data_IF_338199149503
#
_entry.id   IF_338199149503
#
_cell.length_a   1.000
_cell.length_b   1.000
_cell.length_c   1.000
_cell.angle_alpha   90.00
_cell.angle_beta   90.00
_cell.angle_gamma   90.00
#
_symmetry.space_group_name_H-M   'P 1'
#
loop_
_entity.id
_entity.type
_entity.pdbx_description
1 polymer ?
#
# COMPACT_ATOMS: atom_id res chain seq x y z
N UNK A 1 -18.95 32.12 20.79
CA UNK A 1 -19.44 30.59 21.79
C UNK A 1 -18.42 30.12 21.72
N UNK A 2 -17.92 29.53 22.51
CA UNK A 2 -17.14 28.49 22.01
C UNK A 2 -17.94 27.21 22.00
N UNK A 3 -18.01 26.68 20.63
CA UNK A 3 -18.33 25.71 20.79
C UNK A 3 -17.66 24.14 21.41
N UNK A 4 -18.31 22.90 21.37
CA UNK A 4 -17.57 21.79 22.49
C UNK A 4 -16.45 21.68 21.71
N UNK A 5 -15.43 21.08 23.08
CA UNK A 5 -14.13 20.89 23.11
C UNK A 5 -14.45 19.82 22.31
N UNK A 6 -14.87 18.95 22.75
CA UNK A 6 -14.99 17.62 21.55
C UNK A 6 -16.30 17.33 21.32
N UNK A 7 -16.52 16.47 19.99
CA UNK A 7 -17.64 16.33 19.09
C UNK A 7 -17.85 14.23 19.14
N UNK A 8 -18.85 13.68 19.49
CA UNK A 8 -19.14 12.58 18.77
C UNK A 8 -19.37 12.26 17.44
N UNK A 9 -18.76 11.32 17.14
CA UNK A 9 -19.56 11.04 15.27
C UNK A 9 -20.70 10.83 15.36
N UNK A 10 -21.07 11.22 14.41
CA UNK A 10 -22.79 10.71 14.01
C UNK A 10 -22.53 10.14 12.47
N UNK A 11 -22.61 9.28 12.08
CA UNK A 11 -22.86 8.35 11.73
C UNK A 11 -23.92 8.60 10.87
N UNK A 12 -25.11 9.22 11.03
CA UNK A 12 -26.00 9.96 10.27
C UNK A 12 -26.37 10.73 9.52
N UNK A 13 -25.57 11.75 9.95
CA UNK A 13 -25.15 12.66 9.27
C UNK A 13 -23.39 13.18 8.71
N UNK A 14 -23.76 12.55 7.71
CA UNK A 14 -22.13 12.13 6.96
C UNK A 14 -22.04 13.62 6.37
N UNK A 15 -20.69 14.30 6.41
CA UNK A 15 -20.40 15.42 5.02
C UNK A 15 -19.88 15.52 4.27
N UNK A 16 -19.36 14.51 3.99
CA UNK A 16 -18.56 13.82 2.50
C UNK A 16 -18.85 12.06 2.84
N UNK A 17 -19.64 11.96 1.91
CA UNK A 17 -20.45 10.51 1.49
C UNK A 17 -19.17 9.28 1.01
N UNK A 18 -17.74 10.15 0.32
CA UNK A 18 -17.03 9.32 0.30
C UNK A 18 -15.92 8.67 1.75
N UNK A 19 -16.09 9.55 2.36
CA UNK A 19 -15.73 8.85 3.96
C UNK A 19 -16.32 7.77 4.12
N UNK A 20 -17.76 7.29 4.27
CA UNK A 20 -18.61 6.62 4.47
C UNK A 20 -18.70 5.03 3.59
N UNK A 21 -18.52 5.64 2.20
CA UNK A 21 -17.85 4.63 0.97
C UNK A 21 -16.90 3.69 1.61
N UNK A 22 -15.79 4.60 1.61
CA UNK A 22 -14.80 3.76 2.06
C UNK A 22 -14.01 3.26 3.37
N UNK A 23 -14.85 3.86 4.15
CA UNK A 23 -14.93 3.35 5.92
C UNK A 23 -15.75 1.66 5.45
N UNK A 24 -16.73 1.65 4.79
CA UNK A 24 -17.48 0.61 4.72
C UNK A 24 -16.51 -0.27 3.62
N UNK A 25 -16.17 0.13 2.57
CA UNK A 25 -15.24 -0.77 1.58
C UNK A 25 -13.83 -1.15 2.29
N UNK A 26 -13.14 -0.60 3.91
CA UNK A 26 -12.37 -1.14 4.41
C UNK A 26 -12.51 -1.72 5.39
N UNK A 27 -13.77 -1.69 5.99
CA UNK A 27 -14.05 -2.55 7.37
C UNK A 27 -15.13 -3.93 6.70
N UNK A 28 -15.95 -3.74 5.83
CA UNK A 28 -16.24 -5.04 4.90
C UNK A 28 -14.99 -5.89 4.21
N UNK A 29 -13.93 -5.17 3.54
CA UNK A 29 -12.51 -6.39 3.30
C UNK A 29 -11.30 -6.93 4.32
N UNK A 30 -12.37 -6.67 5.58
CA UNK A 30 -11.35 -6.80 7.23
C UNK A 30 -10.58 -8.31 6.74
N UNK A 31 -9.60 -8.51 6.89
CA UNK A 31 -8.70 -9.75 7.03
C UNK A 31 -7.63 -9.86 8.16
N UNK A 32 -7.20 -11.25 8.27
CA UNK A 32 -6.29 -11.55 9.22
C UNK A 32 -5.21 -12.09 8.46
N UNK A 33 -3.73 -12.37 8.78
CA UNK A 33 -2.81 -13.32 8.07
C UNK A 33 -3.34 -14.94 8.48
N UNK A 34 -3.67 -14.82 9.74
CA UNK A 34 -3.82 -16.51 9.88
C UNK A 34 -4.89 -17.20 9.61
N UNK A 35 -6.01 -16.26 8.16
CA UNK A 35 -6.24 -17.08 7.62
C UNK A 35 -5.80 -17.79 6.39
N UNK A 36 -4.61 -17.11 5.87
CA UNK A 36 -3.63 -17.80 5.00
C UNK A 36 -2.92 -18.92 5.43
N UNK A 37 -3.11 -19.98 4.38
CA UNK A 37 -2.66 -21.08 4.95
C UNK A 37 -1.06 -21.37 4.13
N UNK A 38 0.00 -20.79 4.67
CA UNK A 38 0.87 -20.42 4.41
C UNK A 38 1.99 -21.62 4.26
N UNK A 39 1.78 -22.32 5.21
CA UNK A 39 2.68 -23.88 4.80
C UNK A 39 2.29 -24.01 3.83
N UNK A 40 1.68 -24.39 2.97
CA UNK A 40 1.54 -24.64 1.58
C UNK A 40 2.66 -24.40 0.39
N UNK A 41 3.39 -23.09 0.96
CA UNK A 41 4.13 -22.51 0.26
C UNK A 41 5.67 -23.49 0.24
N UNK A 42 5.74 -24.09 1.48
CA UNK A 42 6.83 -24.72 1.74
C UNK A 42 7.84 -25.84 0.87
N UNK A 43 6.98 -26.76 0.24
CA UNK A 43 7.65 -27.37 -0.74
C UNK A 43 8.44 -26.39 -2.09
N UNK A 44 7.18 -24.98 -2.81
CA UNK A 44 7.48 -23.93 -3.66
C UNK A 44 8.67 -23.41 -3.02
N UNK A 45 8.89 -22.89 -1.68
CA UNK A 45 9.88 -22.27 -1.11
C UNK A 45 11.41 -23.31 -1.02
N UNK A 46 11.30 -24.03 -0.91
CA UNK A 46 12.62 -25.27 -0.78
C UNK A 46 13.11 -25.22 -2.49
N UNK A 47 12.10 -24.98 -3.68
CA UNK A 47 12.88 -25.63 -4.52
C UNK A 47 13.25 -23.60 -5.17
N UNK A 48 13.20 -22.43 -4.67
CA UNK A 48 14.29 -21.56 -4.93
C UNK A 48 15.76 -21.57 -4.64
N UNK A 49 16.18 -21.24 -5.36
CA UNK A 49 17.84 -21.39 -5.34
C UNK A 49 18.07 -19.63 -4.22
N UNK A 50 19.11 -19.46 -3.89
CA UNK A 50 19.78 -18.90 -2.59
C UNK A 50 19.72 -17.45 -3.13
N UNK A 51 19.72 -16.94 -4.17
CA UNK A 51 19.50 -15.69 -4.82
C UNK A 51 17.90 -15.43 -4.92
N UNK A 52 17.39 -16.24 -5.28
CA UNK A 52 15.29 -16.21 -5.15
C UNK A 52 15.36 -16.17 -3.71
N UNK A 53 15.38 -16.84 -3.16
CA UNK A 53 14.74 -16.76 -1.37
C UNK A 53 15.80 -15.33 -1.30
N UNK A 54 17.06 -15.11 -1.58
CA UNK A 54 17.62 -13.35 -0.87
C UNK A 54 16.88 -12.63 -1.24
N UNK A 55 16.32 -12.29 -2.57
CA UNK A 55 15.49 -11.12 -3.08
C UNK A 55 14.36 -11.36 -1.91
N UNK A 56 13.39 -12.41 -2.43
CA UNK A 56 11.96 -12.72 -1.38
C UNK A 56 12.36 -12.10 -0.24
N UNK A 57 12.81 -12.19 0.65
CA UNK A 57 13.50 -11.93 2.16
C UNK A 57 13.90 -10.78 2.32
N UNK A 58 14.29 -9.83 1.09
CA UNK A 58 14.72 -8.36 1.29
C UNK A 58 13.84 -7.85 0.68
N UNK A 59 12.67 -8.04 -0.30
CA UNK A 59 11.74 -7.59 -0.33
C UNK A 59 10.94 -7.21 0.82
N UNK A 60 10.02 -9.17 1.08
CA UNK A 60 9.25 -8.77 2.49
C UNK A 60 9.62 -7.51 3.53
N UNK A 61 11.12 -7.55 4.02
CA UNK A 61 11.71 -7.27 5.04
C UNK A 61 11.48 -5.54 5.12
N UNK A 62 11.47 -5.03 3.42
CA UNK A 62 11.70 -3.50 2.70
C UNK A 62 10.67 -2.98 3.09
N UNK A 63 9.15 -3.81 2.59
CA UNK A 63 7.81 -3.35 2.86
C UNK A 63 7.30 -3.58 4.22
N UNK A 64 7.89 -4.88 4.82
CA UNK A 64 7.55 -4.13 6.47
C UNK A 64 8.05 -3.42 6.87
N UNK A 65 8.85 -2.70 6.59
CA UNK A 65 9.63 -1.43 7.17
C UNK A 65 9.19 -0.15 6.85
N UNK A 66 8.18 -0.49 5.15
CA UNK A 66 7.31 0.51 5.12
C UNK A 66 5.89 0.71 5.61
N UNK A 67 5.49 0.05 5.74
CA UNK A 67 4.19 -0.05 6.39
C UNK A 67 4.58 -0.48 8.33
N UNK A 68 5.38 -0.44 8.45
CA UNK A 68 5.70 0.13 10.26
C UNK A 68 5.55 1.62 9.83
N UNK A 69 6.29 2.31 8.99
CA UNK A 69 5.88 3.72 8.94
C UNK A 69 5.02 3.99 8.80
N UNK A 70 3.98 3.71 7.49
CA UNK A 70 2.63 4.01 7.41
C UNK A 70 2.02 4.16 8.48
N UNK A 71 2.06 3.02 9.33
CA UNK A 71 0.74 2.81 10.44
C UNK A 71 1.61 3.00 11.52
N UNK A 72 2.84 3.52 12.14
CA UNK A 72 3.08 4.24 13.44
C UNK A 72 3.21 5.11 13.11
N UNK A 73 3.57 6.36 11.66
CA UNK A 73 3.66 7.83 11.68
C UNK A 73 2.59 8.30 10.89
N UNK A 74 2.93 7.55 9.38
CA UNK A 74 1.93 7.74 8.36
C UNK A 74 1.04 8.21 8.12
N UNK A 75 0.00 7.44 8.31
CA UNK A 75 -1.34 7.56 8.76
C UNK A 75 -2.27 8.05 9.78
N UNK A 76 -1.24 7.80 10.73
CA UNK A 76 -1.58 8.95 12.13
C UNK A 76 -1.04 10.09 12.21
N UNK A 77 -0.74 10.75 11.38
CA UNK A 77 0.41 12.39 10.91
C UNK A 77 -0.80 12.37 9.95
N UNK A 78 -1.99 12.24 9.48
CA UNK A 78 -2.96 12.65 8.99
C UNK A 78 -4.45 12.67 9.68
N UNK A 79 -4.23 12.43 10.48
CA UNK A 79 -5.67 12.32 11.69
C UNK A 79 -5.95 14.03 12.23
N UNK A 80 -4.88 14.73 12.68
CA UNK A 80 -5.22 16.11 13.10
C UNK A 80 -5.45 16.96 11.90
N UNK A 81 -5.00 16.44 10.43
CA UNK A 81 -5.48 17.25 9.04
C UNK A 81 -6.78 16.58 8.64
N UNK A 82 -7.49 16.26 9.20
CA UNK A 82 -9.01 15.66 8.82
C UNK A 82 -9.43 16.45 8.89
N UNK A 83 -10.90 16.85 7.52
CA UNK A 83 -11.87 17.66 7.69
C UNK A 83 -13.07 17.38 8.60
N UNK A 84 -13.24 16.10 8.92
CA UNK A 84 -14.34 15.31 9.21
C UNK A 84 -13.85 14.59 10.51
N UNK A 85 -14.95 13.87 11.38
CA UNK A 85 -14.87 13.14 12.04
C UNK A 85 -14.41 11.71 11.70
N UNK A 86 -15.41 11.16 10.30
CA UNK A 86 -15.47 10.20 9.37
C UNK A 86 -13.77 10.27 8.57
N UNK A 87 -13.37 10.98 8.22
CA UNK A 87 -12.33 10.91 7.77
C UNK A 87 -10.92 10.32 8.63
N UNK A 88 -11.13 11.40 9.78
CA UNK A 88 -10.20 10.62 10.92
C UNK A 88 -10.76 8.89 11.55
N UNK A 89 -11.69 8.61 11.04
CA UNK A 89 -12.12 7.48 11.53
C UNK A 89 -11.35 6.51 9.92
N UNK A 90 -11.42 6.82 9.23
CA UNK A 90 -11.20 5.87 7.70
C UNK A 90 -9.58 6.03 8.00
N UNK A 91 -8.62 7.21 8.43
CA UNK A 91 -7.01 7.50 8.63
C UNK A 91 -6.73 6.28 9.88
N UNK A 92 -8.09 6.20 10.98
CA UNK A 92 -7.38 5.39 12.31
C UNK A 92 -7.42 4.05 11.80
N UNK A 93 -8.42 3.90 10.81
CA UNK A 93 -8.41 1.75 10.17
C UNK A 93 -7.33 1.89 9.29
N UNK A 94 -6.76 2.96 8.53
CA UNK A 94 -5.64 2.66 7.44
C UNK A 94 -4.70 2.41 8.35
N UNK A 95 -4.13 3.29 9.49
CA UNK A 95 -2.79 2.77 10.43
C UNK A 95 -3.08 1.64 11.18
N UNK A 96 -4.41 1.18 11.23
CA UNK A 96 -4.34 -0.49 11.89
C UNK A 96 -4.37 -1.47 11.25
N UNK A 97 -4.73 -1.38 9.74
CA UNK A 97 -4.55 -2.43 8.59
C UNK A 97 -3.08 -1.93 8.49
N UNK A 98 -2.24 -1.63 8.24
CA UNK A 98 -0.41 -1.39 7.98
C UNK A 98 -0.54 -1.87 9.03
N UNK A 99 -0.58 -1.93 10.32
CA UNK A 99 -0.07 -3.05 11.31
C UNK A 99 -0.47 -4.23 11.01
N UNK A 100 -1.33 -4.71 10.47
CA UNK A 100 -2.20 -6.03 9.89
C UNK A 100 -1.06 -6.36 9.26
N UNK A 101 -0.68 -5.30 7.40
CA UNK A 101 0.29 -5.84 6.55
C UNK A 101 1.53 -5.87 7.34
N UNK A 102 2.48 -5.66 8.35
CA UNK A 102 3.31 -5.36 8.72
C UNK A 102 3.57 -7.05 9.54
N UNK A 103 1.96 -7.36 10.22
CA UNK A 103 2.10 -8.61 11.38
C UNK A 103 2.24 -9.72 9.92
N UNK A 104 1.98 -9.35 8.92
CA UNK A 104 1.58 -10.51 7.61
C UNK A 104 3.04 -10.91 7.14
N UNK A 105 3.66 -9.79 6.62
CA UNK A 105 5.14 -10.14 6.48
C UNK A 105 6.03 -11.27 7.57
N UNK A 106 5.69 -11.05 8.70
CA UNK A 106 6.15 -11.85 9.88
C UNK A 106 5.42 -13.23 10.10
N UNK A 107 4.41 -13.47 9.20
CA UNK A 107 3.50 -14.49 9.45
C UNK A 107 4.36 -15.48 8.50
N UNK A 108 4.69 -14.72 7.34
CA UNK A 108 5.32 -15.27 6.30
C UNK A 108 6.61 -15.55 6.54
N UNK A 109 7.42 -15.03 7.36
CA UNK A 109 8.65 -15.38 7.37
C UNK A 109 8.83 -16.53 8.71
N UNK A 110 8.09 -16.35 9.63
CA UNK A 110 7.88 -17.34 10.67
C UNK A 110 7.37 -18.89 9.72
N UNK A 111 7.08 -18.82 8.93
CA UNK A 111 6.60 -20.10 8.08
C UNK A 111 7.59 -21.00 7.15
N UNK A 112 8.59 -19.58 6.42
CA UNK A 112 9.12 -20.06 5.27
C UNK A 112 10.79 -19.99 5.81
N UNK A 113 11.31 -19.45 7.00
CA UNK A 113 12.51 -19.06 7.25
C UNK A 113 12.92 -19.62 8.58
N UNK A 114 14.46 -19.67 9.00
CA UNK A 114 14.57 -20.07 10.07
C UNK A 114 14.75 -18.66 11.08
N UNK A 115 14.96 -18.68 12.31
CA UNK A 115 14.99 -17.06 12.82
C UNK A 115 16.66 -16.68 12.72
N UNK A 116 17.92 -17.56 12.38
CA UNK A 116 18.69 -16.58 11.53
C UNK A 116 18.53 -15.87 10.49
N UNK A 117 18.18 -16.37 9.66
CA UNK A 117 17.84 -15.48 7.94
C UNK A 117 16.77 -15.10 8.30
N UNK A 118 16.00 -14.80 9.34
CA UNK A 118 14.79 -13.57 9.54
C UNK A 118 15.48 -12.36 10.41
N UNK A 119 16.68 -12.79 11.18
CA UNK A 119 17.26 -12.07 11.42
C UNK A 119 18.62 -11.25 11.04
N UNK A 120 19.11 -11.44 9.74
CA UNK A 120 19.89 -11.11 8.68
C UNK A 120 19.00 -10.70 7.87
N UNK A 121 17.33 -11.06 7.69
CA UNK A 121 16.80 -9.94 6.52
C UNK A 121 16.47 -8.84 7.11
N UNK A 122 16.56 -8.66 8.57
CA UNK A 122 16.26 -7.68 9.27
C UNK A 122 17.54 -7.02 9.12
N UNK A 123 18.38 -7.01 9.35
CA UNK A 123 19.79 -6.12 9.21
C UNK A 123 19.93 -5.62 8.47
N UNK A 124 19.84 -6.61 7.42
CA UNK A 124 19.81 -6.22 6.09
C UNK A 124 18.82 -4.54 5.53
N UNK A 125 17.60 -4.92 5.94
CA UNK A 125 16.28 -3.85 5.65
C UNK A 125 16.95 -2.19 6.51
N UNK A 126 17.90 -2.69 8.33
CA UNK A 126 18.46 -1.76 8.55
C UNK A 126 19.60 -0.96 7.66
N UNK A 127 20.46 -1.73 7.47
CA UNK A 127 21.49 -1.13 6.40
C UNK A 127 21.66 -0.49 5.25
N UNK A 128 20.54 -1.21 4.38
CA UNK A 128 20.51 -0.79 3.11
C UNK A 128 19.89 0.55 2.77
N UNK A 129 20.89 1.09 1.95
CA UNK A 129 21.12 3.05 1.79
C UNK A 129 19.37 3.52 1.28
N UNK A 130 18.89 2.57 -0.18
CA UNK A 130 18.42 3.17 -0.92
C UNK A 130 16.86 3.01 0.11
N UNK A 131 17.28 1.88 0.73
CA UNK A 131 15.55 1.49 1.48
C UNK A 131 15.31 2.73 2.93
N UNK A 132 16.50 3.25 3.44
CA UNK A 132 16.55 4.01 4.55
C UNK A 132 16.44 5.55 4.17
N UNK A 133 17.12 5.09 2.53
CA UNK A 133 16.72 6.81 2.04
C UNK A 133 14.96 7.02 2.06
N UNK A 134 14.89 6.11 0.65
CA UNK A 134 13.26 6.42 0.88
C UNK A 134 12.63 6.62 2.06
N UNK A 135 12.83 5.60 3.23
CA UNK A 135 12.03 5.56 4.66
C UNK A 135 11.91 6.83 5.13
N UNK A 136 13.64 7.85 5.34
CA UNK A 136 13.72 9.41 5.76
C UNK A 136 12.93 9.91 4.82
N UNK A 137 13.25 10.02 3.48
CA UNK A 137 12.49 11.12 2.16
C UNK A 137 11.09 11.30 3.11
N UNK A 138 10.17 10.12 3.13
CA UNK A 138 8.50 10.03 3.38
C UNK A 138 8.56 11.00 4.37
N UNK A 139 9.07 10.16 5.39
CA UNK A 139 9.35 10.81 7.15
C UNK A 139 9.06 11.97 7.26
N UNK A 140 10.26 12.64 6.65
CA UNK A 140 10.53 13.95 6.72
C UNK A 140 9.10 15.02 6.49
N UNK A 141 8.39 14.39 5.54
CA UNK A 141 7.25 15.10 4.97
C UNK A 141 6.16 15.09 6.23
N UNK A 142 6.00 13.52 6.73
CA UNK A 142 4.94 13.59 7.86
C UNK A 142 5.27 14.10 9.21
N UNK A 143 6.44 14.09 9.62
CA UNK A 143 6.97 14.85 10.74
C UNK A 143 7.09 16.98 10.24
N UNK A 144 6.50 17.28 9.10
CA UNK A 144 6.44 18.47 8.72
C UNK A 144 4.93 19.12 8.45
N UNK A 145 4.88 20.69 8.78
CA UNK A 145 3.88 21.16 9.02
C UNK A 145 2.90 21.25 8.30
N UNK A 146 3.03 20.91 6.73
CA UNK A 146 2.50 21.18 5.86
C UNK A 146 1.38 19.84 5.28
N UNK A 147 0.27 19.98 5.74
CA UNK A 147 -0.85 18.79 5.47
C UNK A 147 -0.87 18.49 3.96
N UNK A 148 -0.87 19.27 2.80
CA UNK A 148 -1.07 19.08 1.66
C UNK A 148 0.06 17.73 1.17
N UNK A 149 1.40 18.69 1.83
CA UNK A 149 2.70 17.54 1.24
C UNK A 149 2.78 16.71 1.85
N UNK A 150 2.26 16.33 3.31
CA UNK A 150 2.01 15.09 4.06
C UNK A 150 1.14 14.08 3.07
N UNK A 151 0.14 14.17 2.41
CA UNK A 151 -0.80 13.46 1.70
C UNK A 151 -0.38 13.08 0.37
N UNK A 152 0.61 14.21 -0.21
CA UNK A 152 1.24 13.70 -1.70
C UNK A 152 2.19 12.37 -1.26
N UNK A 153 3.10 12.64 -0.16
CA UNK A 153 3.91 11.92 0.77
C UNK A 153 3.16 10.65 0.73
N UNK A 154 2.18 10.63 1.57
CA UNK A 154 1.51 9.26 1.85
C UNK A 154 0.78 8.26 0.54
N UNK A 155 0.63 9.24 -0.45
CA UNK A 155 -0.04 8.62 -1.63
C UNK A 155 1.01 8.49 -2.40
N UNK A 156 2.12 8.94 -2.29
CA UNK A 156 3.08 8.13 -2.85
C UNK A 156 4.02 7.02 -2.47
N UNK A 157 3.86 6.55 -1.18
CA UNK A 157 3.96 5.75 -0.23
C UNK A 157 3.11 4.40 -1.08
N UNK A 158 1.74 4.83 -0.87
CA UNK A 158 0.56 3.87 -0.91
C UNK A 158 0.40 3.24 -2.73
N UNK A 159 1.04 4.35 -3.43
CA UNK A 159 0.28 3.78 -4.64
C UNK A 159 1.85 3.88 -5.54
N UNK A 160 3.12 3.79 -4.89
CA UNK A 160 4.18 3.81 -6.00
C UNK A 160 5.57 3.30 -5.08
N UNK A 161 5.96 3.48 -4.02
CA UNK A 161 6.74 3.23 -3.40
C UNK A 161 7.04 1.50 -2.60
N UNK A 162 5.89 0.83 -2.10
CA UNK A 162 5.34 -0.50 -2.06
C UNK A 162 5.14 -0.95 -3.19
N UNK A 163 5.33 -0.89 -4.64
CA UNK A 163 5.82 -1.66 -5.92
C UNK A 163 6.13 -2.18 -6.08
N UNK A 164 7.86 -1.81 -5.91
CA UNK A 164 8.62 -2.33 -6.43
C UNK A 164 8.86 -3.69 -5.25
N UNK A 165 7.85 -3.84 -4.37
CA UNK A 165 8.60 -5.02 -3.26
C UNK A 165 7.05 -5.79 -3.80
N UNK A 166 6.05 -5.23 -4.31
CA UNK A 166 4.96 -6.33 -4.71
C UNK A 166 5.41 -6.78 -6.31
N UNK A 167 5.88 -6.63 -6.62
CA UNK A 167 6.55 -7.26 -7.99
C UNK A 167 6.94 -8.65 -7.84
N UNK A 168 7.82 -9.02 -7.10
CA UNK A 168 8.11 -9.90 -6.24
C UNK A 168 6.90 -11.53 -6.16
N UNK A 169 5.89 -10.81 -5.55
CA UNK A 169 5.08 -12.31 -5.13
C UNK A 169 4.48 -12.35 -6.44
N UNK A 170 3.90 -10.94 -7.31
CA UNK A 170 3.18 -11.54 -8.59
C UNK A 170 3.82 -12.28 -9.18
N UNK A 171 5.47 -12.24 -9.69
CA UNK A 171 6.17 -12.95 -10.16
C UNK A 171 6.58 -14.10 -9.86
N UNK A 172 6.29 -14.62 -8.60
CA UNK A 172 6.38 -16.04 -8.25
C UNK A 172 5.09 -16.59 -8.15
N UNK A 173 3.95 -16.17 -8.11
CA UNK A 173 2.61 -16.50 -8.42
C UNK A 173 2.80 -16.99 -9.81
N UNK A 174 3.09 -15.76 -11.13
CA UNK A 174 2.65 -16.16 -12.52
C UNK A 174 3.60 -17.26 -12.96
N UNK A 175 4.89 -17.95 -12.08
CA UNK A 175 5.54 -18.97 -12.38
C UNK A 175 4.86 -20.37 -10.95
N UNK A 176 3.63 -20.17 -10.93
CA UNK A 176 3.06 -21.30 -9.91
C UNK A 176 4.27 -21.82 -8.78
N UNK A 177 4.74 -20.59 -8.04
CA UNK A 177 5.33 -20.92 -6.91
C UNK A 177 4.72 -19.44 -5.62
N UNK A 178 5.06 -19.82 -4.65
CA UNK A 178 4.25 -19.18 -3.23
C UNK A 178 3.19 -18.75 -3.76
N UNK A 179 2.05 -19.65 -4.05
CA UNK A 179 0.61 -18.85 -4.58
C UNK A 179 -0.34 -18.47 -3.03
N UNK A 180 0.11 -19.04 -2.19
CA UNK A 180 -0.67 -18.72 -0.62
C UNK A 180 0.11 -17.21 -0.52
N UNK A 181 1.29 -17.30 -0.20
CA UNK A 181 2.18 -15.53 -0.06
C UNK A 181 1.72 -14.76 -1.20
N UNK A 182 1.43 -15.04 -2.55
CA UNK A 182 0.83 -14.12 -3.10
C UNK A 182 -0.45 -13.41 -3.21
N UNK A 183 -1.23 -14.39 -2.78
CA UNK A 183 -2.75 -14.66 -2.22
C UNK A 183 -3.02 -13.59 -0.81
N UNK A 184 -1.95 -13.92 0.18
CA UNK A 184 -2.12 -12.85 1.12
C UNK A 184 -1.23 -11.46 0.53
N UNK A 185 -0.44 -11.17 -0.20
CA UNK A 185 -0.06 -9.66 -0.46
C UNK A 185 -1.03 -9.28 -1.96
N UNK A 186 -2.26 -10.31 -2.57
CA UNK A 186 -3.07 -9.53 -3.20
C UNK A 186 -4.17 -8.85 -2.15
N UNK A 187 -4.23 -9.31 -0.74
CA UNK A 187 -5.31 -8.70 0.02
C UNK A 187 -4.57 -7.10 0.54
N UNK A 188 -3.33 -7.58 0.86
CA UNK A 188 -2.79 -6.09 1.08
C UNK A 188 -2.67 -5.40 0.13
N UNK A 189 -2.13 -5.59 -1.44
CA UNK A 189 -2.47 -4.25 -2.27
C UNK A 189 -3.88 -4.28 -2.89
N UNK A 190 -4.87 -4.86 -2.67
CA UNK A 190 -6.38 -4.21 -2.75
C UNK A 190 -6.56 -3.45 -1.28
N UNK A 191 -5.83 -3.31 0.10
CA UNK A 191 -6.11 -2.35 0.19
C UNK A 191 -4.96 -0.94 0.30
N UNK A 192 -4.37 -1.18 0.04
CA UNK A 192 -3.41 0.15 -0.88
C UNK A 192 -3.56 0.76 -2.03
N UNK A 193 -4.66 -0.11 -2.76
CA UNK A 193 -5.28 0.80 -3.55
C UNK A 193 -6.57 1.50 -3.26
N UNK A 194 -7.04 1.19 -2.12
CA UNK A 194 -7.89 2.10 -1.49
C UNK A 194 -6.95 3.38 -0.97
N UNK A 195 -6.57 2.67 -0.08
CA UNK A 195 -5.69 3.73 1.35
C UNK A 195 -4.95 4.93 0.11
N UNK A 196 -4.57 4.94 -0.88
CA UNK A 196 -3.58 6.15 -1.80
C UNK A 196 -4.71 6.41 -2.82
N UNK A 197 -5.91 5.60 -3.12
CA UNK A 197 -6.98 6.67 -3.98
C UNK A 197 -7.89 7.76 -2.97
N UNK A 198 -7.99 7.29 -1.54
CA UNK A 198 -8.75 8.22 -0.56
C UNK A 198 -7.95 9.11 0.16
N UNK A 199 -6.51 9.14 0.45
CA UNK A 199 -5.23 9.77 0.52
C UNK A 199 -5.34 10.98 -0.35
N UNK A 200 -5.03 10.78 -2.06
CA UNK A 200 -5.38 11.40 -2.96
C UNK A 200 -6.36 11.97 -2.61
N UNK A 201 -7.95 11.67 -2.89
CA UNK A 201 -8.71 12.02 -3.03
C UNK A 201 -9.00 13.55 -2.22
N UNK A 202 -8.88 13.32 -0.57
CA UNK A 202 -8.59 14.48 0.20
C UNK A 202 -7.15 15.37 0.18
N UNK A 203 -6.24 14.98 -0.77
CA UNK A 203 -5.90 15.82 -1.27
C UNK A 203 -6.16 17.19 -2.01
N UNK A 204 -6.95 16.37 -3.07
CA UNK A 204 -7.80 16.50 -4.13
C UNK A 204 -8.65 17.71 -4.06
N UNK A 205 -9.49 17.80 -3.45
CA UNK A 205 -10.44 18.33 -2.58
C UNK A 205 -9.63 19.63 -1.61
N UNK A 206 -8.68 19.50 -0.88
CA UNK A 206 -7.48 20.31 -0.37
C UNK A 206 -7.16 21.23 -1.47
N UNK A 207 -6.46 20.83 -2.44
CA UNK A 207 -6.18 21.89 -3.42
C UNK A 207 -7.09 22.31 -4.45
N UNK A 208 -8.05 21.74 -4.69
CA UNK A 208 -9.34 22.54 -4.92
C UNK A 208 -9.71 23.98 -4.29
N UNK A 209 -9.61 24.27 -3.40
CA UNK A 209 -10.27 25.27 -2.56
C UNK A 209 -8.64 26.34 -2.08
N UNK A 210 -8.03 25.82 -2.54
CA UNK A 210 -6.90 26.63 -2.48
C UNK A 210 -6.20 27.95 -3.75
N UNK A 211 -5.68 28.94 -3.45
CA UNK A 211 -5.20 29.89 -4.82
C UNK A 211 -4.44 29.16 -5.48
N UNK A 212 -4.46 29.88 -6.65
CA UNK A 212 -3.64 29.23 -7.96
C UNK A 212 -2.02 29.21 -7.65
N UNK A 213 -1.61 30.48 -7.06
CA UNK A 213 -0.01 30.23 -6.30
C UNK A 213 0.06 28.81 -6.01
N UNK A 214 -0.43 28.78 -4.61
CA UNK A 214 -0.52 27.35 -3.70
C UNK A 214 -0.55 25.96 -4.81
N UNK A 215 -1.46 25.81 -5.93
CA UNK A 215 -1.77 24.88 -6.69
C UNK A 215 -0.20 24.35 -7.40
N UNK A 216 -0.04 25.82 -8.00
CA UNK A 216 1.07 25.54 -8.67
C UNK A 216 2.34 25.28 -7.67
N UNK A 217 2.68 25.72 -6.77
CA UNK A 217 3.80 24.76 -5.81
C UNK A 217 3.42 23.94 -5.52
N UNK A 218 2.30 23.22 -5.42
CA UNK A 218 1.78 22.09 -4.70
C UNK A 218 2.29 21.06 -5.69
N UNK A 219 1.93 21.39 -7.17
CA UNK A 219 2.24 20.59 -8.47
C UNK A 219 3.46 20.46 -8.17
N UNK A 220 4.56 21.70 -8.60
CA UNK A 220 5.82 21.51 -8.83
C UNK A 220 6.54 20.17 -7.82
N UNK A 221 6.02 20.83 -6.63
CA UNK A 221 6.31 19.82 -5.29
C UNK A 221 6.45 18.37 -5.63
N UNK A 222 5.11 18.26 -5.92
CA UNK A 222 4.85 17.11 -6.25
C UNK A 222 5.65 16.01 -7.41
N UNK A 223 5.91 16.72 -8.67
CA UNK A 223 6.82 16.19 -9.48
C UNK A 223 8.08 15.98 -9.33
N UNK A 224 8.95 17.38 -8.23
CA UNK A 224 10.20 17.08 -7.86
C UNK A 224 10.12 15.49 -7.09
N UNK A 225 9.45 15.57 -6.14
CA UNK A 225 9.07 14.69 -5.20
C UNK A 225 9.03 13.30 -6.02
N UNK A 226 8.34 12.86 -6.94
CA UNK A 226 8.37 11.59 -7.60
C UNK A 226 9.72 11.73 -7.94
N UNK A 227 10.12 12.41 -8.81
CA UNK A 227 11.50 12.42 -9.52
C UNK A 227 12.73 11.59 -8.19
N UNK A 228 12.87 12.39 -6.83
CA UNK A 228 13.60 12.07 -6.04
C UNK A 228 13.55 10.77 -5.72
N UNK A 229 12.31 10.45 -5.75
CA UNK A 229 11.61 8.87 -4.98
C UNK A 229 12.37 7.93 -6.17
N UNK A 230 11.84 7.77 -7.49
CA UNK A 230 12.28 7.46 -8.43
C UNK A 230 13.66 7.20 -8.67
N UNK A 231 14.38 8.16 -8.88
CA UNK A 231 15.81 7.87 -8.72
C UNK A 231 16.19 6.89 -7.68
N UNK A 232 15.51 7.02 -6.13
CA UNK A 232 16.11 6.52 -4.96
C UNK A 232 15.48 4.86 -5.71
N UNK A 233 14.31 4.61 -6.10
CA UNK A 233 13.58 3.72 -6.55
C UNK A 233 14.11 2.65 -7.26
N UNK A 234 15.13 3.54 -8.77
CA UNK A 234 15.79 2.64 -9.50
C UNK A 234 16.82 2.01 -8.59
N UNK A 235 17.54 2.66 -7.84
CA UNK A 235 18.78 1.91 -7.37
C UNK A 235 18.21 1.01 -6.59
N UNK A 236 17.31 1.05 -5.64
CA UNK A 236 16.95 0.14 -4.80
C UNK A 236 16.24 -0.99 -5.73
N UNK A 237 15.95 -1.43 -6.82
CA UNK A 237 15.06 -2.20 -7.76
C UNK A 237 16.66 -2.89 -8.23
N UNK A 238 17.40 -2.37 -8.70
CA UNK A 238 19.06 -3.13 -9.06
C UNK A 238 19.64 -3.47 -8.01
N UNK A 239 19.95 -3.05 -6.84
CA UNK A 239 20.06 -3.85 -5.31
C UNK A 239 19.38 -5.15 -5.28
N UNK A 240 18.32 -5.45 -5.38
CA UNK A 240 17.01 -6.42 -5.23
C UNK A 240 16.99 -7.59 -6.07
N UNK A 241 16.74 -7.00 -7.78
CA UNK A 241 16.72 -7.62 -8.89
C UNK A 241 17.66 -7.90 -9.67
N UNK A 242 18.71 -7.44 -9.61
CA UNK A 242 19.97 -7.49 -10.93
C UNK A 242 20.45 -8.61 -10.79
N UNK A 243 20.13 -9.91 -9.58
CA UNK A 243 21.10 -10.71 -9.89
C UNK A 243 20.23 -11.95 -10.06
N UNK A 244 18.53 -11.82 -10.65
CA UNK A 244 17.42 -12.03 -10.95
C UNK A 244 17.44 -12.00 -12.38
N UNK A 245 18.20 -11.11 -13.04
CA UNK A 245 17.73 -10.36 -14.02
C UNK A 245 16.66 -9.50 -14.65
N UNK A 246 15.49 -9.44 -13.46
CA UNK A 246 14.30 -8.54 -13.67
C UNK A 246 14.16 -7.55 -13.41
N UNK A 247 15.40 -6.30 -13.14
CA UNK A 247 15.54 -5.06 -12.86
C UNK A 247 14.59 -4.11 -14.00
N UNK A 248 14.61 -4.49 -15.43
CA UNK A 248 14.21 -3.73 -16.36
C UNK A 248 12.51 -3.61 -16.08
N UNK A 249 12.28 -5.29 -16.59
CA UNK A 249 10.96 -5.07 -15.84
C UNK A 249 10.15 -4.63 -14.40
N UNK A 250 10.88 -4.62 -13.62
CA UNK A 250 10.54 -3.84 -12.06
C UNK A 250 9.71 -2.32 -12.06
N UNK A 251 11.28 -1.85 -13.02
CA UNK A 251 11.42 -0.31 -13.46
C UNK A 251 9.68 -0.10 -14.49
N UNK A 252 9.66 -1.12 -15.38
CA UNK A 252 8.26 -0.32 -16.38
C UNK A 252 7.32 -0.72 -15.22
N UNK A 253 7.47 -1.34 -14.51
CA UNK A 253 5.65 -1.58 -13.09
C UNK A 253 6.02 -0.75 -12.28
N UNK A 254 7.09 -0.05 -11.87
CA UNK A 254 7.09 1.28 -11.19
C UNK A 254 6.81 2.59 -12.02
N UNK A 255 7.05 2.49 -12.89
CA UNK A 255 6.58 3.44 -13.91
C UNK A 255 5.29 3.74 -14.01
N UNK A 256 4.55 2.42 -14.40
CA UNK A 256 3.50 2.07 -14.63
C UNK A 256 2.33 2.70 -12.94
N UNK A 257 3.08 2.70 -12.04
CA UNK A 257 2.20 2.61 -10.64
C UNK A 257 3.04 4.08 -9.73
N UNK A 258 3.97 4.86 -10.75
CA UNK A 258 4.21 6.41 -10.35
C UNK A 258 2.81 7.35 -11.20
N UNK A 259 3.07 6.65 -12.05
CA UNK A 259 1.51 7.28 -13.36
C UNK A 259 0.27 6.72 -12.18
N UNK A 260 0.19 5.99 -11.76
CA UNK A 260 -1.15 6.40 -10.80
C UNK A 260 -1.25 6.67 -9.59
N UNK A 261 0.29 6.89 -8.85
CA UNK A 261 0.22 7.72 -8.00
C UNK A 261 -0.33 9.25 -8.02
N UNK A 262 0.09 9.96 -9.77
CA UNK A 262 0.02 10.83 -10.33
C UNK A 262 -1.31 10.68 -10.34
N UNK A 263 -2.01 10.34 -10.84
CA UNK A 263 -3.52 10.52 -11.35
C UNK A 263 -4.74 10.44 -9.85
N UNK A 264 -4.17 9.59 -8.59
CA UNK A 264 -4.81 9.62 -7.32
C UNK A 264 -4.65 11.21 -6.63
N UNK A 265 -3.66 11.42 -7.32
CA UNK A 265 -3.25 13.07 -6.99
C UNK A 265 -3.73 13.75 -8.01
N UNK A 266 -4.71 13.85 -9.01
CA UNK A 266 -5.42 14.64 -9.94
C UNK A 266 -4.34 15.60 -10.96
N UNK A 267 -2.89 14.89 -10.88
CA UNK A 267 -2.37 15.41 -12.06
C UNK A 267 -1.49 14.14 -13.57
N UNK A 268 -1.04 14.38 -14.02
CA UNK A 268 -1.11 13.95 -15.64
C UNK A 268 -0.26 13.15 -15.27
N UNK A 269 0.26 11.92 -16.08
CA UNK A 269 1.06 11.04 -16.41
C UNK A 269 2.34 11.70 -16.45
N UNK A 270 3.39 10.86 -15.54
CA UNK A 270 5.07 11.59 -16.35
C UNK A 270 5.40 10.56 -17.13
N UNK A 271 5.33 8.90 -17.49
CA UNK A 271 5.58 8.27 -18.23
C UNK A 271 4.96 7.79 -19.16
N UNK A 272 5.27 7.84 -20.57
CA UNK A 272 4.92 7.33 -21.63
C UNK A 272 4.13 5.97 -21.55
N UNK A 273 3.49 5.42 -22.47
CA UNK A 273 3.02 3.90 -22.42
C UNK A 273 3.62 2.95 -23.01
N UNK A 274 4.92 3.58 -23.75
CA UNK A 274 5.86 2.35 -24.00
C UNK A 274 6.50 1.84 -23.05
N UNK A 275 6.62 2.98 -22.04
CA UNK A 275 7.80 3.22 -20.83
C UNK A 275 7.26 2.36 -19.37
N UNK A 276 5.68 1.90 -19.63
CA UNK A 276 5.17 1.54 -18.47
C UNK A 276 4.24 -0.10 -19.03
N UNK A 277 5.31 -0.23 -20.36
CA UNK A 277 4.36 -1.68 -20.83
C UNK A 277 4.99 -2.27 -19.62
N UNK A 278 3.87 -2.84 -19.17
CA UNK A 278 3.98 -4.14 -18.09
C UNK A 278 4.06 -5.45 -18.33
N UNK A 279 4.72 -6.61 -18.29
CA UNK A 279 4.42 -7.72 -18.56
C UNK A 279 3.11 -8.36 -17.99
N UNK A 280 2.32 -8.74 -19.29
CA UNK A 280 0.68 -9.12 -18.66
C UNK A 280 0.54 -10.61 -18.05
N UNK A 281 1.73 -10.87 -17.72
CA UNK A 281 2.00 -12.13 -16.90
C UNK A 281 1.64 -11.36 -15.09
N UNK A 282 2.59 -10.79 -15.25
CA UNK A 282 2.52 -9.71 -13.52
C UNK A 282 0.98 -9.19 -13.81
N UNK A 283 0.47 -8.76 -14.52
CA UNK A 283 -0.73 -7.78 -14.44
C UNK A 283 -1.89 -8.89 -14.05
N UNK A 284 -1.97 -10.35 -14.86
CA UNK A 284 -2.78 -11.43 -14.69
C UNK A 284 -2.50 -12.08 -13.28
N UNK A 285 -1.26 -11.64 -12.58
CA UNK A 285 -0.84 -12.30 -11.06
C UNK A 285 -1.51 -11.64 -10.19
N UNK A 286 -1.63 -10.00 -10.66
CA UNK A 286 -2.13 -9.00 -9.55
C UNK A 286 -4.01 -8.90 -9.32
N UNK A 287 -4.75 -9.72 -10.35
CA UNK A 287 -6.32 -9.61 -9.97
C UNK A 287 -6.35 -11.13 -10.71
N UNK A 288 -6.41 -12.61 -10.55
CA UNK A 288 -6.47 -13.85 -11.20
C UNK A 288 -7.92 -13.38 -11.12
N UNK A 289 -9.00 -13.05 -10.65
CA UNK A 289 -10.62 -12.59 -11.55
C UNK A 289 -10.55 -11.61 -12.17
N UNK A 290 -10.63 -11.69 -13.77
CA UNK A 290 -10.64 -10.99 -15.00
C UNK A 290 -12.13 -10.53 -14.40
N UNK A 291 -13.21 -11.05 -13.86
CA UNK A 291 -14.83 -10.63 -13.81
C UNK A 291 -14.41 -9.09 -13.49
N UNK A 292 -13.95 -9.63 -11.61
CA UNK A 292 -13.81 -8.55 -11.15
C UNK A 292 -12.80 -7.29 -11.32
N UNK A 293 -11.83 -7.36 -12.69
CA UNK A 293 -10.72 -6.52 -12.66
C UNK A 293 -11.53 -5.42 -13.32
N UNK A 294 -12.07 -5.13 -13.97
CA UNK A 294 -12.67 -3.92 -14.49
C UNK A 294 -12.68 -2.26 -13.36
N UNK A 295 -13.16 -3.24 -12.19
CA UNK A 295 -13.18 -1.95 -11.20
C UNK A 295 -12.29 -1.32 -10.04
N UNK A 296 -11.36 -2.56 -10.36
CA UNK A 296 -10.12 -2.62 -9.16
C UNK A 296 -9.32 -1.48 -9.24
N UNK A 297 -9.16 -1.01 -10.85
CA UNK A 297 -8.67 0.22 -11.67
C UNK A 297 -9.14 1.42 -12.03
N UNK A 298 -10.86 1.71 -12.15
CA UNK A 298 -11.14 2.35 -12.60
C UNK A 298 -12.29 3.08 -11.25
N UNK A 299 -11.86 3.09 -10.33
CA UNK A 299 -12.58 3.84 -9.43
C UNK A 299 -14.38 3.64 -9.06
N UNK A 300 -14.61 2.84 -10.52
CA UNK A 300 -16.24 2.75 -10.23
C UNK A 300 -16.24 1.34 -9.75
N UNK A 301 -16.17 0.56 -8.31
CA UNK A 301 -16.68 -0.64 -8.45
C UNK A 301 -17.30 -0.98 -7.61
N UNK A 302 -18.62 -1.48 -7.75
CA UNK A 302 -19.49 -2.34 -7.03
C UNK A 302 -19.79 -3.70 -7.12
N UNK A 303 -18.46 -4.05 -6.51
CA UNK A 303 -18.15 -5.96 -6.14
C UNK A 303 -18.47 -5.77 -5.03
N UNK A 304 -19.76 -6.42 -4.33
CA UNK A 304 -20.27 -5.99 -2.30
C UNK A 304 -20.58 -7.79 -2.48
N UNK A 305 -19.23 -8.44 -2.06
CA UNK A 305 -19.45 -9.72 -1.77
C UNK A 305 -19.98 -9.92 -0.42
N UNK A 306 -21.23 -9.62 -0.01
CA UNK A 306 -21.65 -9.64 1.15
C UNK A 306 -21.35 -11.14 1.81
N UNK A 307 -20.51 -11.21 2.56
CA UNK A 307 -20.82 -12.27 3.20
C UNK A 307 -22.29 -12.78 3.89
N UNK A 308 -22.71 -13.83 3.52
CA UNK A 308 -24.20 -13.96 4.65
C UNK A 308 -23.79 -13.91 5.61
N UNK A 309 -24.41 -13.31 6.30
CA UNK A 309 -24.87 -12.64 7.29
C UNK A 309 -25.46 -13.84 8.03
N UNK A 310 -25.04 -14.68 8.55
CA UNK A 310 -25.73 -15.92 9.62
C UNK A 310 -26.20 -15.16 10.97
N UNK A 311 -27.82 -15.30 10.50
CA UNK A 311 -28.34 -14.62 11.97
C UNK A 311 -27.60 -15.34 13.10
N UNK A 312 -27.28 -14.77 14.09
CA UNK A 312 -27.10 -15.86 15.56
C UNK A 312 -28.41 -15.51 16.40
N UNK A 313 -28.92 -16.72 16.36
CA UNK A 313 -30.17 -16.56 17.84
C UNK A 313 -29.78 -16.62 18.84
N UNK A 314 -30.59 -15.92 20.15
CA UNK A 314 -30.44 -15.66 21.09
C UNK A 314 -29.48 -16.80 22.03
N UNK A 315 -30.01 -17.86 21.38
CA UNK A 315 -28.97 -18.72 22.12
C UNK A 315 -27.89 -19.53 21.82
N UNK A 316 -27.21 -18.72 21.19
CA UNK A 316 -26.28 -19.04 20.89
C UNK A 316 -24.77 -18.06 22.03
N UNK A 317 -25.46 -17.70 23.21
CA UNK A 317 -24.69 -16.64 24.10
C UNK A 317 -24.47 -17.22 25.38
N UNK A 318 -25.47 -18.34 25.35
CA UNK A 318 -24.80 -18.77 27.02
C UNK A 318 -23.79 -19.38 27.36
N UNK A 319 -23.12 -18.47 28.64
CA UNK A 319 -21.86 -18.85 28.72
C UNK A 319 -21.92 -18.78 30.09
#
# INVERSE_FOLDING_TARGET
>A
MTGPVFEAINWNRIQDDKDLEVWDRLTGNFWLPEKVPLSNDLPSWQTLNKDEQTMTNRVFTGLTLLDTLQGTVGAVSLIPDARTPHEEAVYTNIAFMESVHAKSYSSIFSTLLSTEEINESFRWSNENEALQRKAQIIKSYYDGDDAEKRKVASTMLESFLFYSGFYAPMYWSAHAKLTNTADLIRLIIRDEAVHGYYIGYKYQLAVGESAQERRDDLKDYTYSLLYELYENEEQYTEDLYDPLGLTEDVKKFLRYNANKALMNLGYEALFPHDATDVNPAILAALSPNADENHDFFSGSGSSYVMGEVVDTEDEDWDF
#
